data_IF_267892022244
#
_entry.id   IF_267892022244
#
_cell.length_a   1.000
_cell.length_b   1.000
_cell.length_c   1.000
_cell.angle_alpha   90.00
_cell.angle_beta   90.00
_cell.angle_gamma   90.00
#
_symmetry.space_group_name_H-M   'P 1'
#
loop_
_entity.id
_entity.type
_entity.pdbx_description
1 polymer ?
#
# COMPACT_ATOMS: atom_id res chain seq x y z
N UNK A 1 0.63 -19.15 -15.83
CA UNK A 1 1.45 -18.79 -14.82
C UNK A 1 0.87 -17.84 -13.32
N UNK A 2 1.47 -18.42 -12.94
CA UNK A 2 0.95 -17.60 -11.19
C UNK A 2 2.24 -17.17 -10.70
N UNK A 3 2.30 -15.58 -10.80
CA UNK A 3 3.26 -15.07 -10.51
C UNK A 3 2.93 -14.89 -8.77
N UNK A 4 4.11 -15.74 -7.51
CA UNK A 4 4.22 -15.42 -6.33
C UNK A 4 4.52 -13.91 -6.43
N UNK A 5 3.79 -13.39 -5.54
CA UNK A 5 4.01 -11.64 -5.39
C UNK A 5 4.35 -11.68 -3.90
N UNK A 6 5.81 -11.30 -3.56
CA UNK A 6 6.14 -11.25 -2.26
C UNK A 6 6.18 -9.40 -1.88
N UNK A 7 5.80 -9.18 -0.68
CA UNK A 7 5.97 -7.65 -0.40
C UNK A 7 6.68 -7.19 0.80
N UNK A 8 7.77 -6.33 1.16
CA UNK A 8 8.73 -6.37 2.52
C UNK A 8 7.81 -5.53 2.94
N UNK A 9 7.72 -5.89 4.54
CA UNK A 9 6.95 -5.34 5.74
C UNK A 9 7.73 -5.69 6.70
N UNK A 10 7.93 -4.69 7.11
CA UNK A 10 9.26 -3.93 8.48
C UNK A 10 10.17 -4.83 7.91
N UNK A 11 11.02 -4.80 7.13
CA UNK A 11 12.18 -5.33 6.60
C UNK A 11 12.20 -6.86 6.17
N UNK A 12 11.30 -7.51 6.55
CA UNK A 12 10.83 -8.87 6.24
C UNK A 12 10.22 -9.23 4.48
N UNK A 13 10.31 -10.45 3.89
CA UNK A 13 9.74 -10.58 2.73
C UNK A 13 8.58 -11.47 3.16
N UNK A 14 7.78 -11.17 2.62
CA UNK A 14 6.27 -11.98 3.08
C UNK A 14 5.54 -12.35 1.53
N UNK A 15 4.81 -13.62 1.51
CA UNK A 15 3.81 -13.79 0.45
C UNK A 15 2.85 -13.32 0.44
N UNK A 16 2.26 -12.46 -0.46
CA UNK A 16 0.91 -11.62 -0.53
C UNK A 16 0.03 -12.57 0.02
N UNK A 17 -0.07 -13.92 -0.38
CA UNK A 17 -1.06 -14.88 -0.28
C UNK A 17 -0.72 -15.33 1.48
N UNK A 18 -0.16 -14.94 1.92
CA UNK A 18 0.01 -15.07 3.66
C UNK A 18 -0.62 -14.30 4.43
N UNK A 19 -0.21 -12.89 3.39
CA UNK A 19 -1.03 -11.79 4.49
C UNK A 19 -2.21 -11.51 4.55
N UNK A 20 -2.98 -11.47 5.65
CA UNK A 20 -4.65 -11.24 5.96
C UNK A 20 -5.54 -10.00 5.26
N UNK A 21 -6.33 -10.65 4.23
CA UNK A 21 -6.72 -9.17 3.65
C UNK A 21 -7.05 -7.82 4.14
N UNK A 22 -7.54 -7.98 5.30
CA UNK A 22 -7.74 -6.89 5.78
C UNK A 22 -6.29 -5.98 6.32
N UNK A 23 -5.10 -6.94 6.59
CA UNK A 23 -3.97 -6.28 6.56
C UNK A 23 -3.01 -6.05 5.04
N UNK A 24 -3.35 -6.66 4.06
CA UNK A 24 -3.73 -5.86 2.96
C UNK A 24 -4.53 -4.46 2.03
N UNK A 25 -5.35 -4.42 2.58
CA UNK A 25 -6.08 -3.47 2.31
C UNK A 25 -5.01 -2.07 2.99
N UNK A 26 -4.95 -2.46 4.41
CA UNK A 26 -4.20 -1.12 5.10
C UNK A 26 -2.50 -0.75 4.17
N UNK A 27 -2.36 -2.27 4.10
CA UNK A 27 -0.97 -1.89 3.13
C UNK A 27 -1.19 -1.47 1.88
N UNK A 28 -2.08 -1.49 0.69
CA UNK A 28 -2.35 -0.81 -0.02
C UNK A 28 -3.10 0.69 -0.04
N UNK A 29 -3.64 1.03 0.83
CA UNK A 29 -3.58 2.21 1.46
C UNK A 29 -2.49 3.21 1.27
N UNK A 30 -1.70 2.59 2.01
CA UNK A 30 -0.23 3.50 2.61
C UNK A 30 0.73 3.76 1.27
N UNK A 31 0.47 2.25 0.56
CA UNK A 31 1.10 2.57 -0.63
C UNK A 31 1.10 3.22 -1.66
N UNK A 32 -0.38 3.06 -1.66
CA UNK A 32 -0.73 4.32 -2.59
C UNK A 32 -0.94 5.82 -2.21
N UNK A 33 -0.77 6.34 -0.57
CA UNK A 33 -0.66 7.13 -0.33
C UNK A 33 0.77 7.79 -0.44
N UNK A 34 1.69 6.48 -0.58
CA UNK A 34 3.02 6.95 -0.65
C UNK A 34 3.99 7.26 -2.25
N UNK A 35 2.63 6.13 -2.79
CA UNK A 35 2.90 6.56 -4.30
C UNK A 35 2.53 7.71 -4.62
N UNK A 36 1.55 8.45 -4.23
CA UNK A 36 0.63 9.25 -4.90
C UNK A 36 1.65 10.62 -4.44
N UNK A 37 1.75 10.21 -2.75
CA UNK A 37 3.10 11.74 -2.63
C UNK A 37 4.58 11.69 -3.45
N UNK A 38 4.71 10.40 -3.64
CA UNK A 38 6.22 10.57 -4.99
C UNK A 38 6.00 11.22 -6.12
N UNK A 39 4.75 11.19 -6.84
CA UNK A 39 4.31 11.45 -7.91
C UNK A 39 4.19 12.72 -7.61
N UNK A 40 4.06 13.81 -6.86
CA UNK A 40 3.77 15.20 -5.97
C UNK A 40 2.11 15.34 -5.66
N UNK A 41 1.19 14.34 -5.62
CA UNK A 41 -0.17 14.58 -5.15
C UNK A 41 0.05 14.63 -3.90
N UNK A 42 -0.24 15.81 -3.07
CA UNK A 42 -0.37 16.01 -1.66
C UNK A 42 -1.65 15.70 -1.60
N UNK A 43 -2.51 15.19 -0.41
CA UNK A 43 -3.87 14.99 -0.37
C UNK A 43 -4.14 16.13 0.51
N UNK A 44 -4.74 16.94 -0.21
CA UNK A 44 -5.85 18.39 0.06
C UNK A 44 -6.74 18.25 0.43
N UNK A 45 -6.67 18.18 2.14
CA UNK A 45 -7.92 18.26 2.72
C UNK A 45 -9.03 19.24 1.99
N UNK A 46 -10.44 18.70 1.71
CA UNK A 46 -11.12 19.58 1.21
C UNK A 46 -11.80 21.03 2.34
N UNK A 47 -11.22 21.94 1.60
CA UNK A 47 -12.02 23.34 2.41
C UNK A 47 -13.29 23.32 1.97
N UNK A 48 -13.91 22.79 3.10
CA UNK A 48 -15.32 23.01 3.34
C UNK A 48 -15.50 24.09 2.61
N UNK A 49 -16.10 24.90 1.89
CA UNK A 49 -16.47 26.34 1.32
C UNK A 49 -17.70 26.68 2.11
#
# INVERSE_FOLDING_TARGET
>A
MTFENFIKVNGEYRRQSDIPEKQMEELAVNLKRRFMESLGYVPVKEKTA
#
